data_IF_046083168637
#
_entry.id   IF_046083168637
#
_cell.length_a   1.000
_cell.length_b   1.000
_cell.length_c   1.000
_cell.angle_alpha   90.00
_cell.angle_beta   90.00
_cell.angle_gamma   90.00
#
_symmetry.space_group_name_H-M   'P 1'
#
loop_
_entity.id
_entity.type
_entity.pdbx_description
1 polymer ?
#
# COMPACT_ATOMS: atom_id res chain seq x y z
N UNK A 1 -25.30 38.09 15.67
CA UNK A 1 -24.99 37.28 16.65
C UNK A 1 -24.25 36.45 16.05
N UNK A 2 -23.37 36.32 15.92
CA UNK A 2 -22.05 35.35 15.01
C UNK A 2 -22.22 33.72 15.90
N UNK A 3 -22.89 32.83 14.91
CA UNK A 3 -22.35 31.22 15.19
C UNK A 3 -21.20 31.11 15.56
N UNK A 4 -20.38 30.43 16.06
CA UNK A 4 -19.32 30.11 16.30
C UNK A 4 -19.17 29.06 15.36
N UNK A 5 -17.72 29.49 14.49
CA UNK A 5 -17.31 28.42 12.98
C UNK A 5 -16.85 27.46 13.99
N UNK A 6 -17.76 26.42 13.54
CA UNK A 6 -17.45 25.16 14.33
C UNK A 6 -16.20 24.41 13.35
N UNK A 7 -14.94 24.65 13.67
CA UNK A 7 -13.66 23.80 12.77
C UNK A 7 -13.97 22.75 13.49
N UNK A 8 -14.19 21.51 12.57
CA UNK A 8 -13.70 20.44 13.04
C UNK A 8 -12.74 19.80 13.79
N UNK A 9 -12.45 19.20 14.97
CA UNK A 9 -11.25 18.71 15.72
C UNK A 9 -10.12 19.05 14.96
N UNK A 10 -9.37 19.41 14.73
CA UNK A 10 -8.26 19.12 14.76
C UNK A 10 -7.55 18.01 15.15
N UNK A 11 -7.22 16.72 13.99
CA UNK A 11 -7.16 15.30 14.74
C UNK A 11 -5.98 14.83 16.21
N UNK A 12 -7.11 15.36 17.21
CA UNK A 12 -6.62 15.29 18.60
C UNK A 12 -5.00 13.90 18.78
N UNK A 13 -3.96 14.22 18.69
CA UNK A 13 -3.36 12.83 19.30
C UNK A 13 -3.14 12.36 20.33
N UNK A 14 -3.80 12.11 21.19
CA UNK A 14 -4.17 11.56 22.42
C UNK A 14 -3.50 9.85 22.18
N UNK A 15 -4.58 9.37 20.84
CA UNK A 15 -3.79 8.09 20.71
C UNK A 15 -3.82 8.11 18.91
N UNK A 16 -3.04 7.34 18.30
CA UNK A 16 -3.00 7.10 17.00
C UNK A 16 -3.94 6.02 16.61
N UNK A 17 -4.96 5.48 17.15
CA UNK A 17 -6.15 4.64 16.20
C UNK A 17 -7.17 5.73 15.97
N UNK A 18 -7.26 7.05 16.63
CA UNK A 18 -8.07 7.61 16.11
C UNK A 18 -8.02 8.56 14.67
N UNK A 19 -6.87 8.59 14.06
CA UNK A 19 -6.64 8.70 12.88
C UNK A 19 -7.10 8.04 11.94
N UNK A 20 -7.39 7.16 12.11
CA UNK A 20 -7.48 6.14 11.09
C UNK A 20 -8.98 5.82 11.13
N UNK A 21 -9.91 5.80 9.87
CA UNK A 21 -11.26 5.39 10.15
C UNK A 21 -11.03 3.59 9.59
N UNK A 22 -12.06 2.82 9.92
CA UNK A 22 -12.50 1.61 9.53
C UNK A 22 -12.47 1.43 7.97
N UNK A 23 -12.94 2.51 7.17
CA UNK A 23 -12.76 2.83 5.81
C UNK A 23 -11.66 2.55 5.36
N UNK A 24 -10.53 3.51 6.37
CA UNK A 24 -9.25 3.89 5.73
C UNK A 24 -8.95 2.76 6.04
N UNK A 25 -8.96 1.51 7.03
CA UNK A 25 -7.98 0.42 7.03
C UNK A 25 -8.73 -0.47 6.29
N UNK A 26 -9.95 -0.88 5.72
CA UNK A 26 -10.46 -1.83 4.79
C UNK A 26 -9.63 -1.23 3.19
N UNK A 27 -9.65 0.39 2.41
CA UNK A 27 -8.75 0.71 1.27
C UNK A 27 -7.41 0.60 1.83
N UNK A 28 -6.55 0.70 3.12
CA UNK A 28 -5.36 0.33 2.84
C UNK A 28 -4.72 -1.23 2.70
N UNK A 29 -5.53 -1.85 3.10
CA UNK A 29 -5.58 -3.14 3.25
C UNK A 29 -6.30 -4.11 1.99
N UNK A 30 -6.95 -3.39 0.94
CA UNK A 30 -6.51 -3.75 -0.33
C UNK A 30 -5.94 -3.37 -1.18
N UNK A 31 -5.73 -2.28 -0.82
CA UNK A 31 -4.15 -1.61 -1.61
C UNK A 31 -2.70 -2.43 -0.70
N UNK A 32 -3.04 -3.11 -0.14
CA UNK A 32 -1.50 -3.94 0.49
C UNK A 32 -1.72 -4.98 -0.45
N UNK A 33 -3.14 -5.82 -0.35
CA UNK A 33 -3.47 -7.35 -0.88
C UNK A 33 -2.75 -6.92 -2.57
N UNK A 34 -3.30 -6.01 -3.09
CA UNK A 34 -2.68 -5.72 -4.58
C UNK A 34 -1.43 -5.51 -5.00
N UNK A 35 -0.82 -4.42 -4.16
CA UNK A 35 0.65 -4.32 -3.79
C UNK A 35 1.54 -6.05 -3.89
N UNK A 36 1.22 -6.94 -2.64
CA UNK A 36 1.75 -8.18 -2.11
C UNK A 36 1.79 -9.06 -3.25
N UNK A 37 -0.20 -9.13 -4.14
CA UNK A 37 0.05 -10.00 -5.04
C UNK A 37 1.13 -9.68 -6.10
N UNK A 38 1.04 -8.72 -6.76
CA UNK A 38 2.42 -8.00 -7.89
C UNK A 38 3.55 -8.46 -7.35
N UNK A 39 4.00 -8.23 -6.06
CA UNK A 39 5.33 -9.07 -5.23
C UNK A 39 5.71 -9.98 -5.98
N UNK A 40 4.67 -11.30 -5.19
CA UNK A 40 4.70 -12.15 -5.39
C UNK A 40 4.55 -13.18 -6.00
N UNK A 41 4.07 -12.34 -7.50
CA UNK A 41 3.74 -12.80 -9.04
C UNK A 41 5.47 -12.88 -9.78
N UNK A 42 5.69 -14.03 -10.41
CA UNK A 42 6.99 -14.25 -11.43
C UNK A 42 6.40 -12.61 -12.41
N UNK A 43 7.51 -12.13 -12.57
CA UNK A 43 7.81 -11.51 -14.01
C UNK A 43 7.69 -12.14 -14.99
N UNK A 44 7.14 -11.51 -16.35
CA UNK A 44 6.83 -12.00 -17.19
C UNK A 44 7.69 -12.59 -18.52
N UNK A 45 7.24 -14.04 -18.10
CA UNK A 45 8.16 -15.13 -19.34
C UNK A 45 8.64 -16.31 -18.27
N UNK A 46 9.02 -15.33 -17.09
CA UNK A 46 8.79 -16.18 -15.69
C UNK A 46 8.26 -17.84 -15.27
N UNK A 47 8.14 -18.64 -14.90
CA UNK A 47 7.67 -19.61 -14.55
C UNK A 47 7.19 -19.90 -12.59
N UNK A 48 5.93 -19.87 -12.55
CA UNK A 48 5.85 -20.10 -10.91
C UNK A 48 7.01 -20.85 -10.28
N UNK A 49 6.96 -22.10 -10.74
CA UNK A 49 7.92 -23.56 -10.63
C UNK A 49 9.30 -22.87 -11.01
N UNK A 50 10.63 -23.27 -10.58
CA UNK A 50 11.88 -22.94 -11.43
C UNK A 50 12.16 -24.66 -11.55
N UNK A 51 13.24 -24.88 -11.88
CA UNK A 51 13.60 -26.44 -12.34
C UNK A 51 13.84 -27.31 -11.63
N UNK A 52 14.04 -27.03 -10.08
CA UNK A 52 13.91 -27.98 -9.11
C UNK A 52 12.39 -27.95 -8.23
N UNK A 53 11.44 -27.21 -8.92
CA UNK A 53 10.39 -27.01 -8.35
C UNK A 53 10.24 -26.42 -7.15
N UNK A 54 10.96 -25.37 -6.71
CA UNK A 54 10.63 -24.33 -5.76
C UNK A 54 9.90 -23.17 -6.43
N UNK A 55 9.19 -23.19 -5.29
CA UNK A 55 8.07 -21.93 -5.85
C UNK A 55 8.36 -20.55 -5.93
N UNK A 56 8.62 -19.62 -6.78
CA UNK A 56 8.45 -17.98 -6.63
C UNK A 56 8.72 -17.57 -5.34
N UNK A 57 7.28 -17.86 -4.88
CA UNK A 57 6.36 -17.34 -3.58
C UNK A 57 6.13 -17.99 -2.95
N UNK A 58 5.97 -18.32 -1.81
CA UNK A 58 5.18 -18.95 -0.51
C UNK A 58 3.80 -18.53 -0.41
N UNK A 59 3.27 -19.25 0.48
CA UNK A 59 1.92 -18.47 1.04
C UNK A 59 2.68 -17.43 2.72
N UNK A 60 3.86 -18.11 3.35
CA UNK A 60 4.43 -17.26 3.93
C UNK A 60 5.11 -16.40 3.36
N UNK A 61 5.91 -15.87 2.67
CA UNK A 61 6.56 -14.54 1.66
C UNK A 61 4.91 -13.50 1.33
N UNK A 62 3.79 -14.51 0.78
CA UNK A 62 3.00 -13.41 0.49
C UNK A 62 2.73 -12.59 2.00
N UNK A 63 1.98 -13.27 2.92
CA UNK A 63 1.72 -13.46 4.41
C UNK A 63 2.58 -12.15 4.93
N UNK A 64 3.66 -12.06 4.27
CA UNK A 64 4.63 -10.81 4.93
C UNK A 64 4.96 -9.59 4.33
N UNK A 65 4.90 -9.75 2.80
CA UNK A 65 4.54 -8.84 2.16
C UNK A 65 3.34 -8.24 2.38
N UNK A 66 2.27 -9.06 2.53
CA UNK A 66 0.83 -7.99 3.01
C UNK A 66 0.64 -7.21 4.04
N UNK A 67 1.71 -7.60 5.26
CA UNK A 67 1.96 -7.38 6.47
C UNK A 67 2.81 -5.98 6.41
N UNK A 68 3.72 -6.13 5.81
CA UNK A 68 4.74 -5.13 5.25
C UNK A 68 4.25 -3.78 4.15
N UNK A 69 3.45 -4.21 3.01
CA UNK A 69 2.91 -3.45 2.14
C UNK A 69 1.39 -2.67 3.10
N UNK A 70 1.07 -2.75 4.30
CA UNK A 70 -0.22 -2.34 5.02
C UNK A 70 0.43 -1.88 5.97
N UNK A 71 1.53 -2.39 6.38
CA UNK A 71 1.84 -1.01 7.30
C UNK A 71 2.66 0.01 6.61
N UNK A 72 3.72 -0.23 5.61
CA UNK A 72 3.91 0.93 4.49
C UNK A 72 2.75 2.46 4.84
N UNK A 73 1.54 1.15 4.12
CA UNK A 73 0.53 2.53 4.31
C UNK A 73 -0.03 3.15 4.84
N UNK A 74 0.06 2.68 6.47
CA UNK A 74 -0.62 3.44 7.52
C UNK A 74 0.46 4.14 7.68
N UNK A 75 1.49 3.94 7.40
CA UNK A 75 2.66 5.08 8.01
C UNK A 75 3.24 6.48 7.46
N UNK A 76 2.76 5.86 5.73
CA UNK A 76 2.84 7.28 4.98
C UNK A 76 1.26 7.78 4.56
N UNK A 77 0.45 7.29 5.64
CA UNK A 77 -0.84 7.94 6.02
C UNK A 77 -0.60 9.34 7.11
N UNK A 78 0.06 8.76 8.07
CA UNK A 78 0.57 9.39 9.83
C UNK A 78 1.56 10.29 8.58
N UNK A 79 2.50 10.61 8.32
CA UNK A 79 3.32 11.32 7.39
C UNK A 79 2.26 12.36 6.62
N UNK A 80 1.44 11.85 6.05
CA UNK A 80 0.39 13.09 5.49
C UNK A 80 0.01 14.14 6.25
N UNK A 81 -0.46 13.40 7.43
CA UNK A 81 -0.96 14.46 8.69
C UNK A 81 0.33 15.13 9.49
N UNK A 82 1.53 15.15 8.74
CA UNK A 82 2.79 15.25 9.82
C UNK A 82 3.15 14.78 10.96
N UNK A 83 2.98 13.57 11.21
CA UNK A 83 3.66 12.78 12.14
C UNK A 83 4.58 12.07 11.99
N UNK A 84 5.55 11.70 12.80
CA UNK A 84 6.67 10.78 12.49
C UNK A 84 7.45 10.76 10.65
N UNK A 85 8.28 10.84 11.04
CA UNK A 85 9.56 10.58 9.76
C UNK A 85 9.37 9.17 8.80
N UNK A 86 8.47 9.48 7.84
CA UNK A 86 8.07 8.46 7.12
C UNK A 86 8.20 8.50 5.60
N UNK A 87 8.84 9.69 5.78
CA UNK A 87 9.21 9.90 4.05
C UNK A 87 9.43 8.70 3.18
N UNK A 88 10.66 8.03 3.10
CA UNK A 88 11.12 6.60 3.11
C UNK A 88 9.55 5.89 1.96
N UNK A 89 8.64 5.25 3.41
CA UNK A 89 7.33 4.77 2.91
C UNK A 89 6.51 5.54 1.88
N UNK A 90 6.68 6.76 2.28
CA UNK A 90 5.97 7.75 1.06
C UNK A 90 6.34 7.47 -0.08
N UNK A 91 8.22 7.46 -0.52
CA UNK A 91 8.82 7.44 -1.18
C UNK A 91 8.72 6.17 -2.22
N UNK A 92 8.57 4.77 -1.36
CA UNK A 92 8.47 3.99 -1.82
C UNK A 92 7.22 3.64 -2.82
N UNK A 93 5.82 3.86 -1.68
CA UNK A 93 4.71 3.67 -2.11
C UNK A 93 4.67 4.56 -3.37
N UNK A 94 5.35 5.84 -3.89
CA UNK A 94 5.32 6.42 -4.55
C UNK A 94 5.74 6.06 -6.04
N UNK A 95 6.54 5.40 -5.76
CA UNK A 95 7.59 4.53 -6.79
C UNK A 95 6.69 3.22 -7.31
N UNK A 96 6.13 2.71 -6.33
CA UNK A 96 5.07 1.45 -6.43
C UNK A 96 3.90 1.76 -7.58
N UNK A 97 3.15 2.92 -6.97
CA UNK A 97 2.70 3.58 -8.14
C UNK A 97 2.81 4.09 -9.55
N UNK A 98 3.78 4.21 -9.95
CA UNK A 98 4.39 4.98 -11.15
C UNK A 98 5.02 3.55 -11.59
N UNK A 99 5.30 2.47 -11.33
CA UNK A 99 5.87 0.99 -11.54
C UNK A 99 4.13 0.55 -12.33
N UNK A 100 3.09 0.21 -11.06
CA UNK A 100 1.81 -0.17 -11.49
C UNK A 100 1.28 0.89 -12.65
N UNK A 101 1.27 2.09 -12.89
CA UNK A 101 0.70 2.81 -14.14
C UNK A 101 1.48 2.27 -15.34
N UNK A 102 2.87 2.01 -15.22
CA UNK A 102 3.81 1.17 -16.18
C UNK A 102 3.60 -0.09 -16.59
N UNK A 103 3.13 -1.15 -15.91
CA UNK A 103 2.77 -2.25 -16.58
C UNK A 103 1.38 -1.98 -16.85
N UNK A 104 0.42 -1.34 -16.45
CA UNK A 104 -0.75 -1.42 -17.37
C UNK A 104 -1.08 -1.32 -18.43
N UNK A 105 0.05 0.42 -18.64
CA UNK A 105 -0.26 1.00 -19.84
C UNK A 105 0.30 -0.24 -20.95
N UNK A 106 1.20 -1.15 -20.35
CA UNK A 106 1.74 -2.42 -21.39
C UNK A 106 0.79 -3.31 -21.56
N UNK A 107 -0.36 -3.58 -20.77
CA UNK A 107 -1.24 -4.49 -20.96
C UNK A 107 -2.26 -4.31 -21.54
N UNK A 108 -2.75 -3.24 -22.08
CA UNK A 108 -3.27 -2.72 -22.60
C UNK A 108 -2.97 -2.15 -24.31
N UNK A 109 -1.75 -1.98 -24.60
CA UNK A 109 -1.23 -1.93 -25.59
C UNK A 109 -0.83 -3.53 -26.40
N UNK A 110 -0.52 -4.64 -24.95
CA UNK A 110 -0.13 -6.14 -26.12
C UNK A 110 -1.50 -6.66 -25.91
N UNK A 111 -2.69 -5.89 -25.84
CA UNK A 111 -4.29 -6.74 -25.89
C UNK A 111 -4.95 -6.01 -26.81
N UNK A 112 -3.89 -5.45 -28.16
CA UNK A 112 -5.04 -4.76 -29.08
C UNK A 112 -4.42 -5.58 -30.57
#
# INVERSE_FOLDING_TARGET
MNAPHEFPPEKIPSDCWDWITREDVTRHALGAFEMARRECFPPEGERFLDADLCAWSSRETFADWLADCFSMRIKAMAYGYGFGDFLPEVERLNLWRQLGSSRTVKQDEASS
#
